data_IF_851925794724
#
_entry.id   IF_851925794724
#
_cell.length_a   1.000
_cell.length_b   1.000
_cell.length_c   1.000
_cell.angle_alpha   90.00
_cell.angle_beta   90.00
_cell.angle_gamma   90.00
#
_symmetry.space_group_name_H-M   'P 1'
#
loop_
_entity.id
_entity.type
_entity.pdbx_description
1 polymer ?
#
# COMPACT_ATOMS: atom_id res chain seq x y z
N UNK A 1 -79.39 79.75 48.90
CA UNK A 1 -77.98 80.49 49.21
C UNK A 1 -76.71 79.60 48.92
N UNK A 2 -75.90 80.92 48.25
CA UNK A 2 -74.52 80.42 47.56
C UNK A 2 -74.09 79.48 46.68
N UNK A 3 -73.85 79.58 45.06
CA UNK A 3 -73.10 79.62 44.50
C UNK A 3 -72.58 78.68 43.63
N UNK A 4 -72.51 78.38 42.30
CA UNK A 4 -71.90 78.43 41.00
C UNK A 4 -70.51 77.82 41.28
N UNK A 5 -70.21 77.33 39.93
CA UNK A 5 -69.48 76.96 38.59
C UNK A 5 -68.06 76.34 38.80
N UNK A 6 -67.81 75.21 37.78
CA UNK A 6 -66.98 75.23 36.69
C UNK A 6 -66.81 73.39 36.19
N UNK A 7 -66.34 73.47 34.81
CA UNK A 7 -66.96 72.53 33.96
C UNK A 7 -66.24 71.75 33.82
N UNK A 8 -66.45 70.33 32.52
CA UNK A 8 -66.11 69.44 31.58
C UNK A 8 -64.61 69.27 31.66
N UNK A 9 -64.51 67.47 31.53
CA UNK A 9 -64.38 66.86 30.16
C UNK A 9 -63.14 65.47 30.68
N UNK A 10 -63.49 64.88 30.53
CA UNK A 10 -63.35 63.67 28.72
C UNK A 10 -63.90 62.52 29.31
N UNK A 11 -64.71 61.47 28.21
CA UNK A 11 -64.80 60.41 27.80
C UNK A 11 -64.62 59.04 28.65
N UNK A 12 -65.66 58.20 29.21
CA UNK A 12 -66.11 57.05 28.40
C UNK A 12 -65.55 55.81 27.53
N UNK A 13 -66.48 55.03 27.84
CA UNK A 13 -67.27 54.58 28.58
C UNK A 13 -66.88 52.89 28.88
N UNK A 14 -67.48 52.37 30.29
CA UNK A 14 -67.99 50.73 30.71
C UNK A 14 -69.07 49.66 29.97
N UNK A 15 -68.67 48.63 29.78
CA UNK A 15 -69.72 47.76 29.49
C UNK A 15 -71.03 47.98 28.46
N UNK A 16 -71.59 47.30 27.77
CA UNK A 16 -72.42 46.01 27.16
C UNK A 16 -72.55 45.57 25.72
N UNK A 17 -72.16 44.49 25.85
CA UNK A 17 -72.57 43.32 24.74
C UNK A 17 -71.68 42.36 24.90
N UNK A 18 -72.12 41.42 25.11
CA UNK A 18 -73.21 40.38 24.04
C UNK A 18 -71.87 38.63 23.70
N UNK A 19 -72.13 38.19 25.05
CA UNK A 19 -72.66 36.60 24.97
C UNK A 19 -73.09 36.24 23.30
N UNK A 20 -72.29 36.23 22.90
CA UNK A 20 -72.11 35.40 21.49
C UNK A 20 -70.51 34.62 21.09
N UNK A 21 -69.90 35.03 22.07
CA UNK A 21 -68.20 34.08 21.56
C UNK A 21 -68.02 33.09 22.54
N UNK A 22 -68.72 32.25 23.00
CA UNK A 22 -68.00 31.38 24.15
C UNK A 22 -68.56 29.45 23.30
N UNK A 23 -68.77 29.37 22.41
CA UNK A 23 -69.03 28.05 21.77
C UNK A 23 -68.04 27.96 20.79
N UNK A 24 -67.74 28.50 20.49
CA UNK A 24 -66.19 28.48 18.94
C UNK A 24 -64.86 28.79 19.07
N UNK A 25 -64.19 28.67 20.46
CA UNK A 25 -63.38 28.93 21.34
C UNK A 25 -62.66 28.06 22.11
N UNK A 26 -63.76 26.65 21.60
CA UNK A 26 -63.18 25.69 22.67
C UNK A 26 -63.14 24.14 21.82
N UNK A 27 -62.59 24.84 20.75
CA UNK A 27 -62.06 23.49 19.58
C UNK A 27 -60.37 24.30 19.16
N UNK A 28 -59.61 25.05 20.08
CA UNK A 28 -58.00 25.23 19.88
C UNK A 28 -57.59 25.47 21.14
N UNK A 29 -57.66 24.26 21.50
CA UNK A 29 -56.75 23.70 22.83
C UNK A 29 -56.15 22.54 23.05
N UNK A 30 -55.62 22.46 21.80
CA UNK A 30 -55.05 21.06 21.15
C UNK A 30 -53.68 20.95 20.37
N UNK A 31 -53.36 22.33 20.42
CA UNK A 31 -51.86 22.35 19.71
C UNK A 31 -50.48 22.51 20.55
N UNK A 32 -49.87 21.59 20.40
CA UNK A 32 -48.19 21.66 21.69
C UNK A 32 -48.62 21.45 22.51
N UNK A 33 -48.67 19.85 23.09
CA UNK A 33 -47.92 19.17 24.56
C UNK A 33 -48.21 18.00 23.81
N UNK A 34 -47.22 17.16 23.34
CA UNK A 34 -46.86 15.84 22.69
C UNK A 34 -45.98 15.44 23.97
N UNK A 35 -45.97 14.83 25.03
CA UNK A 35 -44.88 13.90 25.77
C UNK A 35 -44.32 13.14 25.24
N UNK A 36 -42.98 13.33 24.73
CA UNK A 36 -41.91 12.67 24.43
C UNK A 36 -41.42 11.41 25.13
N UNK A 37 -42.32 10.40 24.88
CA UNK A 37 -42.00 9.06 25.55
C UNK A 37 -40.23 8.80 24.73
N UNK A 38 -40.06 8.46 26.09
CA UNK A 38 -38.56 8.32 26.61
C UNK A 38 -38.11 6.60 26.74
N UNK A 39 -37.92 5.93 25.45
CA UNK A 39 -37.73 4.45 25.54
C UNK A 39 -38.05 3.50 24.57
N UNK A 40 -37.51 4.20 23.19
CA UNK A 40 -36.71 3.40 22.03
C UNK A 40 -35.46 3.89 21.86
N UNK A 41 -34.73 4.77 21.86
CA UNK A 41 -33.31 5.18 21.61
C UNK A 41 -31.90 4.63 22.34
N UNK A 42 -32.19 3.26 22.56
CA UNK A 42 -30.87 2.58 23.30
C UNK A 42 -30.80 0.95 22.92
N UNK A 43 -30.20 0.22 21.83
CA UNK A 43 -29.61 -0.73 21.07
C UNK A 43 -29.96 -0.69 19.90
N UNK A 44 -28.77 0.35 19.32
CA UNK A 44 -27.99 -0.55 17.82
C UNK A 44 -27.32 0.82 17.41
N UNK A 45 -25.82 0.47 17.44
CA UNK A 45 -24.88 0.16 16.80
C UNK A 45 -23.77 -0.72 16.69
N UNK A 46 -23.70 -1.57 17.02
CA UNK A 46 -22.90 -2.69 17.31
C UNK A 46 -22.94 -4.04 16.25
N UNK A 47 -24.24 -4.08 15.42
CA UNK A 47 -24.64 -5.30 14.94
C UNK A 47 -24.15 -5.13 13.13
N UNK A 48 -24.35 -3.94 12.99
CA UNK A 48 -23.95 -3.23 11.38
C UNK A 48 -22.46 -3.39 11.09
N UNK A 49 -21.54 -3.18 11.77
CA UNK A 49 -20.15 -2.70 11.58
C UNK A 49 -19.49 -4.40 11.45
N UNK A 50 -20.12 -5.55 12.37
CA UNK A 50 -19.19 -6.83 12.15
C UNK A 50 -20.08 -7.27 11.01
N UNK A 51 -21.10 -7.14 10.77
CA UNK A 51 -21.64 -7.93 9.10
C UNK A 51 -20.86 -7.28 8.32
N UNK A 52 -19.96 -6.04 8.18
CA UNK A 52 -19.38 -5.42 6.97
C UNK A 52 -18.01 -5.93 6.48
N UNK A 53 -17.60 -6.49 8.07
CA UNK A 53 -16.25 -7.18 8.05
C UNK A 53 -16.28 -8.52 7.50
N UNK A 54 -17.29 -9.49 7.71
CA UNK A 54 -17.10 -10.48 6.90
C UNK A 54 -17.47 -10.82 5.75
N UNK A 55 -18.32 -9.65 4.98
CA UNK A 55 -18.84 -9.77 3.64
C UNK A 55 -17.04 -8.97 3.21
N UNK A 56 -16.09 -8.17 3.48
CA UNK A 56 -14.74 -7.71 3.04
C UNK A 56 -13.97 -9.03 2.81
N UNK A 57 -14.09 -9.52 4.06
CA UNK A 57 -13.09 -11.06 3.92
C UNK A 57 -13.47 -12.25 3.16
N UNK A 58 -14.71 -12.17 2.77
CA UNK A 58 -15.32 -13.31 1.95
C UNK A 58 -14.72 -12.72 0.17
N UNK A 59 -14.86 -11.32 -0.22
CA UNK A 59 -14.60 -10.54 -1.14
C UNK A 59 -12.96 -10.87 -1.39
N UNK A 60 -12.02 -10.61 -0.06
CA UNK A 60 -10.64 -11.25 0.04
C UNK A 60 -10.31 -12.25 -0.84
N UNK A 61 -11.25 -13.13 0.20
CA UNK A 61 -10.59 -14.84 -0.62
C UNK A 61 -10.96 -15.07 -1.81
N UNK A 62 -12.65 -14.29 -2.31
CA UNK A 62 -12.74 -14.89 -3.72
C UNK A 62 -11.83 -13.82 -4.39
N UNK A 63 -11.60 -12.77 -3.91
CA UNK A 63 -10.24 -11.78 -5.19
C UNK A 63 -8.88 -13.20 -4.96
N UNK A 64 -8.63 -13.86 -3.83
CA UNK A 64 -7.84 -14.49 -3.68
C UNK A 64 -7.56 -15.86 -4.74
N UNK A 65 -8.38 -16.47 -4.54
CA UNK A 65 -8.97 -17.31 -5.45
C UNK A 65 -9.25 -17.58 -6.76
N UNK A 66 -9.79 -16.10 -7.15
CA UNK A 66 -9.31 -16.15 -8.64
C UNK A 66 -8.10 -15.59 -8.75
N UNK A 67 -7.35 -14.87 -8.20
CA UNK A 67 -5.73 -14.40 -8.26
C UNK A 67 -5.05 -15.87 -8.58
N UNK A 68 -5.16 -16.77 -7.31
CA UNK A 68 -4.33 -18.46 -7.56
C UNK A 68 -4.91 -18.73 -8.88
N UNK A 69 -6.38 -18.60 -9.18
CA UNK A 69 -6.75 -19.30 -9.48
C UNK A 69 -6.28 -18.73 -11.31
N UNK A 70 -6.08 -17.19 -11.60
CA UNK A 70 -5.62 -16.99 -12.61
C UNK A 70 -4.01 -17.18 -12.98
N UNK A 71 -3.47 -17.66 -11.72
CA UNK A 71 -1.80 -17.91 -11.56
C UNK A 71 -1.71 -19.64 -12.37
N UNK A 72 -2.60 -20.32 -11.72
CA UNK A 72 -3.15 -21.67 -12.17
C UNK A 72 -3.06 -22.14 -13.95
N UNK A 73 -3.85 -21.03 -14.71
CA UNK A 73 -4.69 -21.36 -15.76
C UNK A 73 -3.29 -20.32 -16.55
N UNK A 74 -2.55 -19.87 -16.32
CA UNK A 74 -1.16 -18.97 -17.13
C UNK A 74 -0.56 -20.34 -17.14
N UNK A 75 -0.75 -21.16 -18.87
CA UNK A 75 0.34 -21.81 -19.32
C UNK A 75 1.52 -20.96 -19.66
N UNK A 76 2.27 -20.96 -18.41
CA UNK A 76 3.77 -20.61 -18.66
C UNK A 76 4.53 -21.68 -19.71
N UNK A 77 4.37 -20.63 -20.49
CA UNK A 77 5.53 -21.56 -21.70
C UNK A 77 6.99 -21.35 -21.22
N UNK A 78 7.26 -22.12 -20.42
CA UNK A 78 8.35 -22.21 -20.01
C UNK A 78 9.59 -22.06 -20.89
N UNK A 79 10.21 -20.93 -20.94
CA UNK A 79 11.47 -20.63 -21.95
C UNK A 79 12.66 -21.68 -22.23
N UNK A 80 12.72 -22.19 -22.64
CA UNK A 80 14.31 -23.22 -23.06
C UNK A 80 15.34 -22.47 -23.12
N UNK A 81 16.12 -23.08 -22.30
CA UNK A 81 17.69 -23.00 -22.51
C UNK A 81 17.57 -22.61 -24.27
N UNK A 82 18.59 -21.88 -24.93
CA UNK A 82 19.24 -21.84 -26.06
C UNK A 82 20.37 -23.26 -26.58
N UNK A 83 20.94 -23.41 -25.46
CA UNK A 83 21.47 -24.76 -25.61
C UNK A 83 20.82 -25.99 -25.70
N UNK A 84 19.26 -26.45 -25.17
CA UNK A 84 18.56 -27.31 -25.93
C UNK A 84 18.05 -27.03 -27.08
N UNK A 85 17.74 -25.61 -27.21
CA UNK A 85 17.41 -25.91 -28.95
C UNK A 85 18.39 -25.81 -29.72
N UNK A 86 19.63 -25.29 -29.51
CA UNK A 86 20.66 -25.65 -30.40
C UNK A 86 20.88 -27.46 -30.78
N UNK A 87 20.56 -28.34 -29.74
CA UNK A 87 20.85 -29.78 -29.46
C UNK A 87 19.20 -30.12 -30.52
N UNK A 88 18.32 -29.90 -30.37
CA UNK A 88 17.30 -29.93 -31.29
C UNK A 88 17.11 -30.03 -32.71
N UNK A 89 17.58 -28.76 -32.97
CA UNK A 89 18.11 -28.45 -34.11
C UNK A 89 18.89 -29.27 -35.16
N UNK A 90 20.06 -30.17 -33.98
CA UNK A 90 21.11 -31.11 -34.26
C UNK A 90 20.76 -32.26 -34.20
N UNK A 91 19.52 -32.64 -33.40
CA UNK A 91 18.96 -34.22 -33.88
C UNK A 91 18.01 -33.87 -35.15
N UNK A 92 17.54 -33.13 -34.96
CA UNK A 92 16.20 -33.09 -36.43
C UNK A 92 17.55 -33.10 -37.97
N UNK A 93 18.86 -32.00 -37.76
CA UNK A 93 19.67 -32.30 -39.10
C UNK A 93 20.25 -33.82 -39.18
N UNK A 94 20.44 -34.39 -38.16
CA UNK A 94 20.96 -35.76 -38.23
C UNK A 94 20.26 -37.06 -38.99
N UNK A 95 18.87 -36.51 -37.90
CA UNK A 95 17.27 -37.60 -38.25
C UNK A 95 17.40 -37.50 -39.81
N UNK A 96 17.39 -36.32 -40.18
CA UNK A 96 16.96 -36.07 -42.17
C UNK A 96 17.64 -36.45 -42.89
N UNK A 97 19.27 -36.17 -42.36
CA UNK A 97 20.07 -36.73 -43.19
C UNK A 97 20.38 -38.31 -43.31
N UNK A 98 20.10 -39.03 -42.01
CA UNK A 98 20.04 -40.12 -42.47
C UNK A 98 19.03 -40.85 -42.67
N UNK A 99 18.02 -40.18 -42.37
CA UNK A 99 16.49 -40.46 -43.70
C UNK A 99 16.96 -40.11 -45.29
N UNK A 100 17.74 -39.91 -45.52
CA UNK A 100 18.15 -39.54 -47.25
C UNK A 100 19.15 -40.69 -47.44
N UNK A 101 20.06 -41.14 -46.53
CA UNK A 101 21.47 -42.13 -46.43
C UNK A 101 20.43 -43.42 -46.62
N UNK A 102 18.94 -43.56 -45.59
CA UNK A 102 18.46 -45.01 -45.44
C UNK A 102 17.68 -45.39 -46.78
N UNK A 103 17.05 -44.23 -47.56
CA UNK A 103 16.45 -44.19 -48.74
C UNK A 103 16.64 -44.88 -49.92
N UNK A 104 18.32 -45.01 -49.99
CA UNK A 104 18.25 -46.01 -51.05
C UNK A 104 18.59 -47.91 -50.64
N UNK A 105 19.05 -47.75 -49.42
CA UNK A 105 18.78 -48.92 -48.69
C UNK A 105 17.53 -50.31 -48.30
N UNK A 106 16.56 -49.24 -47.90
CA UNK A 106 15.18 -50.01 -47.41
C UNK A 106 14.45 -50.47 -48.45
N UNK A 107 13.62 -51.25 -47.80
CA UNK A 107 12.27 -51.19 -48.74
C UNK A 107 11.49 -50.32 -48.93
N UNK A 108 10.32 -50.28 -50.06
CA UNK A 108 9.57 -49.01 -49.86
C UNK A 108 8.79 -49.09 -48.28
N UNK A 109 8.23 -49.99 -48.21
CA UNK A 109 7.63 -50.54 -47.01
C UNK A 109 8.33 -49.68 -45.73
N UNK A 110 10.02 -50.52 -45.46
CA UNK A 110 10.78 -49.70 -44.33
C UNK A 110 11.11 -48.61 -44.40
N UNK A 111 10.67 -47.72 -45.86
CA UNK A 111 11.72 -46.75 -45.79
C UNK A 111 10.58 -45.37 -45.30
N UNK A 112 9.18 -46.26 -45.94
CA UNK A 112 7.87 -45.33 -45.46
C UNK A 112 7.81 -45.01 -43.97
N UNK A 113 7.60 -46.24 -43.09
CA UNK A 113 7.98 -46.44 -41.61
C UNK A 113 8.87 -45.65 -41.10
N UNK A 114 10.33 -45.57 -41.44
CA UNK A 114 10.97 -44.92 -41.24
C UNK A 114 10.79 -43.56 -41.57
N UNK A 115 10.32 -42.96 -42.51
CA UNK A 115 10.07 -41.61 -42.97
C UNK A 115 9.23 -40.66 -41.92
N UNK A 116 7.75 -41.51 -41.35
CA UNK A 116 6.78 -41.45 -40.60
C UNK A 116 7.28 -41.39 -39.14
N UNK A 117 8.27 -41.99 -38.58
CA UNK A 117 9.11 -42.00 -37.46
C UNK A 117 10.02 -40.53 -37.22
N UNK A 118 11.00 -40.39 -38.04
CA UNK A 118 11.81 -39.61 -38.37
C UNK A 118 11.01 -37.89 -38.47
N UNK A 119 9.59 -38.42 -39.14
CA UNK A 119 8.72 -36.52 -39.15
C UNK A 119 8.28 -36.72 -37.93
N UNK A 120 8.28 -37.81 -37.35
CA UNK A 120 7.49 -37.25 -36.09
C UNK A 120 8.00 -37.20 -34.54
N UNK A 121 9.46 -37.47 -34.66
CA UNK A 121 10.43 -37.19 -34.00
C UNK A 121 11.35 -35.30 -34.47
N UNK A 122 11.64 -35.20 -35.67
CA UNK A 122 11.91 -33.94 -36.46
C UNK A 122 10.87 -32.76 -35.58
N UNK A 123 9.31 -33.32 -35.29
CA UNK A 123 8.23 -32.44 -34.93
C UNK A 123 8.22 -32.34 -33.32
N UNK A 124 8.86 -33.32 -32.63
CA UNK A 124 8.94 -33.05 -31.39
C UNK A 124 9.97 -32.28 -30.80
N UNK A 125 10.91 -32.43 -31.57
CA UNK A 125 12.21 -32.02 -31.30
C UNK A 125 12.21 -30.56 -31.23
N UNK A 126 11.06 -29.97 -32.65
CA UNK A 126 11.78 -28.46 -33.05
C UNK A 126 9.81 -28.05 -33.29
N UNK A 127 9.44 -27.77 -32.33
CA UNK A 127 7.96 -27.00 -32.31
C UNK A 127 7.59 -26.20 -32.99
N UNK A 128 6.21 -25.85 -33.43
CA UNK A 128 6.03 -24.31 -34.53
C UNK A 128 6.29 -23.33 -33.69
N UNK A 129 6.32 -23.15 -32.20
CA UNK A 129 6.03 -22.05 -31.37
C UNK A 129 6.58 -22.13 -30.09
N UNK A 130 8.25 -21.80 -30.10
CA UNK A 130 8.82 -22.24 -29.00
C UNK A 130 9.48 -20.87 -28.52
N UNK A 131 9.77 -20.84 -27.61
CA UNK A 131 10.54 -19.63 -25.84
C UNK A 131 11.54 -20.02 -25.80
N UNK A 132 12.47 -19.58 -26.71
CA UNK A 132 14.30 -19.83 -25.84
C UNK A 132 14.86 -18.83 -25.05
N UNK A 133 15.47 -18.93 -24.38
CA UNK A 133 16.19 -17.93 -23.58
C UNK A 133 18.06 -18.19 -23.51
N UNK A 134 18.63 -17.10 -23.57
CA UNK A 134 19.84 -16.88 -23.44
C UNK A 134 20.42 -15.94 -22.48
N UNK A 135 21.70 -15.76 -21.94
CA UNK A 135 21.97 -14.71 -21.49
C UNK A 135 22.23 -13.37 -21.35
N UNK A 136 21.22 -13.09 -22.50
CA UNK A 136 21.10 -11.38 -23.36
C UNK A 136 19.63 -11.38 -23.44
N UNK A 137 18.39 -12.09 -23.45
CA UNK A 137 17.08 -12.02 -23.55
C UNK A 137 16.45 -13.33 -23.71
N UNK A 138 15.37 -13.13 -24.00
CA UNK A 138 14.12 -14.11 -24.38
C UNK A 138 13.81 -13.67 -25.42
N UNK A 139 13.52 -14.70 -26.87
CA UNK A 139 12.81 -14.75 -27.82
C UNK A 139 11.75 -15.79 -28.18
N UNK A 140 10.88 -15.69 -28.85
CA UNK A 140 9.77 -16.34 -29.46
C UNK A 140 10.36 -16.89 -30.37
N UNK A 141 10.45 -18.06 -30.90
CA UNK A 141 10.97 -18.61 -32.21
C UNK A 141 9.30 -19.25 -33.17
N UNK A 142 9.63 -18.78 -33.87
CA UNK A 142 8.09 -19.61 -35.34
C UNK A 142 8.95 -20.33 -36.14
N UNK A 143 8.35 -22.20 -36.32
CA UNK A 143 8.81 -22.70 -37.10
C UNK A 143 7.93 -22.99 -38.11
N UNK A 144 7.07 -22.51 -38.15
CA UNK A 144 5.65 -22.39 -39.13
C UNK A 144 6.21 -23.15 -40.36
N UNK A 145 7.39 -22.42 -41.37
CA UNK A 145 8.19 -23.07 -42.19
C UNK A 145 8.40 -24.27 -41.96
N UNK A 146 8.71 -24.98 -40.88
CA UNK A 146 9.40 -26.34 -40.85
C UNK A 146 7.92 -27.07 -41.24
N UNK A 147 6.81 -26.80 -40.22
CA UNK A 147 5.83 -27.44 -40.53
C UNK A 147 5.24 -27.83 -41.73
N UNK A 148 5.22 -26.79 -42.93
CA UNK A 148 4.56 -26.19 -44.15
C UNK A 148 5.47 -27.26 -45.19
N UNK A 149 6.82 -26.85 -45.04
CA UNK A 149 7.62 -27.95 -45.77
C UNK A 149 7.22 -29.26 -45.65
N UNK A 150 7.35 -29.83 -44.13
CA UNK A 150 7.42 -31.81 -43.78
C UNK A 150 5.98 -31.70 -44.24
N UNK A 151 4.61 -31.01 -43.94
CA UNK A 151 3.54 -31.62 -44.78
C UNK A 151 3.79 -31.71 -45.97
N UNK A 152 4.00 -30.29 -46.87
CA UNK A 152 4.46 -30.43 -48.32
C UNK A 152 5.00 -32.10 -48.85
N UNK A 153 6.55 -31.84 -47.99
CA UNK A 153 6.90 -33.94 -48.35
C UNK A 153 5.79 -34.88 -47.90
N UNK A 154 4.97 -34.89 -46.75
CA UNK A 154 4.27 -36.00 -46.62
C UNK A 154 2.91 -36.43 -47.93
N UNK A 155 2.78 -34.78 -48.88
CA UNK A 155 1.62 -35.03 -49.68
C UNK A 155 1.97 -35.41 -50.76
N UNK A 156 3.52 -35.40 -51.00
CA UNK A 156 4.17 -35.53 -52.60
C UNK A 156 4.17 -37.02 -52.72
N UNK A 157 4.28 -37.79 -53.84
CA UNK A 157 4.74 -39.36 -54.32
C UNK A 157 5.46 -39.47 -54.23
N UNK A 158 5.79 -40.69 -53.26
CA UNK A 158 7.03 -41.46 -53.21
C UNK A 158 7.90 -41.40 -54.30
N UNK A 159 7.80 -41.33 -55.57
CA UNK A 159 8.27 -41.28 -56.35
C UNK A 159 8.53 -40.70 -57.47
N UNK A 160 7.71 -39.48 -56.77
CA UNK A 160 8.29 -37.94 -57.05
C UNK A 160 9.74 -37.22 -56.82
N UNK A 161 10.43 -36.85 -57.97
CA UNK A 161 11.95 -36.11 -58.06
C UNK A 161 11.92 -34.92 -56.47
N UNK A 162 10.38 -34.33 -56.71
CA UNK A 162 10.64 -33.00 -56.06
C UNK A 162 10.58 -33.48 -54.54
N UNK A 163 10.01 -34.78 -54.08
CA UNK A 163 10.20 -34.91 -52.82
C UNK A 163 11.40 -34.97 -51.91
N UNK A 164 12.50 -35.39 -52.96
CA UNK A 164 14.02 -35.70 -52.47
C UNK A 164 14.38 -34.77 -52.68
N UNK A 165 14.10 -33.39 -53.56
CA UNK A 165 14.30 -32.05 -53.29
C UNK A 165 14.11 -31.29 -52.22
N UNK A 166 12.53 -31.26 -51.88
CA UNK A 166 12.25 -30.92 -50.54
C UNK A 166 12.50 -31.38 -49.10
N UNK A 167 12.89 -32.62 -48.98
CA UNK A 167 13.68 -33.16 -48.05
C UNK A 167 14.71 -32.56 -48.00
N UNK A 168 15.69 -32.07 -48.68
CA UNK A 168 17.44 -32.06 -48.80
C UNK A 168 17.20 -30.32 -48.86
N UNK A 169 16.35 -29.55 -49.84
CA UNK A 169 16.25 -27.98 -49.06
C UNK A 169 15.96 -28.01 -47.67
N UNK A 170 14.60 -29.04 -46.74
CA UNK A 170 14.60 -28.68 -45.52
C UNK A 170 16.00 -29.14 -44.75
N UNK A 171 16.36 -29.42 -45.07
CA UNK A 171 17.69 -30.60 -44.39
C UNK A 171 18.93 -29.04 -44.26
N UNK A 172 18.85 -29.06 -45.19
CA UNK A 172 20.15 -27.84 -45.57
C UNK A 172 20.20 -26.43 -45.25
N UNK A 173 18.07 -25.99 -44.93
CA UNK A 173 17.49 -24.94 -44.29
C UNK A 173 18.35 -25.09 -42.85
N UNK A 174 17.97 -26.18 -42.02
CA UNK A 174 18.10 -26.60 -40.86
C UNK A 174 19.80 -26.57 -40.51
N UNK A 175 20.39 -27.06 -41.16
CA UNK A 175 21.86 -27.41 -41.29
C UNK A 175 22.84 -25.72 -41.02
N UNK A 176 22.01 -24.99 -42.14
CA UNK A 176 22.58 -23.57 -42.08
C UNK A 176 21.90 -22.51 -40.69
N UNK A 177 20.82 -23.57 -39.77
CA UNK A 177 20.50 -22.64 -38.86
C UNK A 177 21.43 -23.40 -38.13
N UNK A 178 21.33 -24.38 -37.92
CA UNK A 178 23.20 -24.92 -37.20
C UNK A 178 24.43 -24.30 -37.04
N UNK A 179 24.79 -23.98 -37.63
CA UNK A 179 25.79 -23.40 -38.48
C UNK A 179 26.24 -22.01 -37.88
N UNK A 180 24.83 -21.18 -37.72
CA UNK A 180 24.60 -19.86 -37.59
C UNK A 180 24.56 -20.11 -35.88
N UNK A 181 23.98 -20.78 -35.34
CA UNK A 181 23.78 -20.77 -33.74
C UNK A 181 24.81 -21.18 -33.15
N UNK A 182 25.93 -21.96 -33.90
CA UNK A 182 27.34 -22.22 -33.03
C UNK A 182 28.15 -21.26 -33.78
N UNK A 183 28.34 -20.47 -34.58
CA UNK A 183 28.65 -19.37 -34.66
C UNK A 183 28.12 -17.90 -33.30
N UNK A 184 27.41 -18.24 -33.45
CA UNK A 184 26.66 -17.13 -32.00
C UNK A 184 27.21 -17.84 -30.90
N UNK A 185 27.17 -18.87 -30.18
CA UNK A 185 27.68 -19.82 -29.11
C UNK A 185 29.11 -19.20 -29.25
N UNK A 186 29.66 -19.67 -30.53
CA UNK A 186 31.63 -19.26 -30.06
C UNK A 186 31.52 -17.75 -29.74
N UNK A 187 31.10 -17.06 -30.24
CA UNK A 187 31.12 -15.01 -30.17
C UNK A 187 30.73 -15.00 -28.73
N UNK A 188 29.31 -15.40 -28.03
CA UNK A 188 29.19 -15.76 -26.96
C UNK A 188 29.93 -16.45 -25.75
N UNK A 189 30.86 -17.41 -25.59
CA UNK A 189 31.68 -18.07 -25.45
C UNK A 189 32.98 -16.99 -25.01
N UNK A 190 33.65 -16.44 -26.45
CA UNK A 190 34.37 -15.72 -25.77
C UNK A 190 34.33 -14.14 -25.39
N UNK A 191 33.18 -13.82 -25.03
CA UNK A 191 32.60 -12.43 -24.82
C UNK A 191 32.59 -12.36 -23.06
N UNK A 192 32.36 -14.09 -22.64
CA UNK A 192 32.02 -13.91 -21.16
C UNK A 192 33.33 -14.25 -20.86
N UNK A 193 34.33 -15.40 -21.60
CA UNK A 193 35.70 -15.36 -21.18
C UNK A 193 36.33 -13.91 -21.06
N UNK A 194 36.48 -13.15 -21.60
CA UNK A 194 36.66 -11.63 -21.68
C UNK A 194 36.04 -10.59 -20.59
N UNK A 195 34.64 -11.09 -20.63
CA UNK A 195 34.13 -10.68 -19.21
C UNK A 195 34.98 -11.28 -17.81
N UNK A 196 35.00 -12.16 -17.93
CA UNK A 196 35.37 -13.10 -16.40
C UNK A 196 37.13 -12.64 -16.05
N UNK A 197 38.21 -12.23 -17.11
CA UNK A 197 39.22 -12.20 -17.14
C UNK A 197 39.47 -10.31 -16.62
N UNK A 198 37.69 -9.24 -17.60
CA UNK A 198 38.09 -7.72 -16.87
C UNK A 198 37.40 -7.98 -15.42
N UNK A 199 36.88 -9.02 -15.38
CA UNK A 199 36.48 -9.02 -13.72
C UNK A 199 37.72 -9.43 -12.61
N UNK A 200 38.50 -10.24 -13.09
CA UNK A 200 39.55 -10.80 -12.64
C UNK A 200 40.57 -9.77 -12.13
N UNK A 201 40.80 -9.19 -13.18
CA UNK A 201 41.28 -7.86 -13.43
C UNK A 201 41.05 -6.67 -12.41
N UNK A 202 39.87 -6.47 -12.02
CA UNK A 202 39.44 -5.70 -11.60
C UNK A 202 39.27 -5.86 -10.21
N UNK A 203 38.76 -7.42 -9.66
CA UNK A 203 39.00 -7.83 -8.35
C UNK A 203 40.50 -7.61 -7.78
N UNK A 204 41.72 -8.20 -8.67
CA UNK A 204 42.91 -8.09 -8.67
C UNK A 204 44.18 -6.54 -8.28
N UNK A 205 43.18 -5.21 -8.94
CA UNK A 205 43.10 -4.10 -8.97
C UNK A 205 42.46 -3.68 -7.29
N UNK A 206 41.82 -4.01 -7.20
CA UNK A 206 40.73 -3.38 -5.81
C UNK A 206 41.10 -4.41 -4.45
N UNK A 207 42.04 -5.43 -4.62
CA UNK A 207 42.80 -6.40 -3.70
C UNK A 207 44.51 -5.85 -3.61
N UNK A 208 44.41 -4.49 -4.33
CA UNK A 208 46.05 -4.13 -3.97
C UNK A 208 45.81 -3.34 -2.51
N UNK A 209 46.56 -3.02 -2.12
CA UNK A 209 47.34 -2.73 -0.53
C UNK A 209 46.67 -1.18 -0.24
N UNK A 210 46.70 -0.49 -1.46
CA UNK A 210 46.61 0.70 -1.81
C UNK A 210 45.03 0.93 -1.25
N UNK A 211 43.87 0.00 -1.19
CA UNK A 211 42.54 0.05 -1.35
C UNK A 211 41.60 -0.73 -0.20
N UNK A 212 42.77 -0.82 0.80
CA UNK A 212 42.56 -1.82 2.11
C UNK A 212 42.42 -0.91 2.77
N UNK A 213 41.27 0.04 2.88
CA UNK A 213 40.94 0.79 4.14
C UNK A 213 40.91 -0.20 5.17
N UNK A 214 41.21 0.02 6.68
CA UNK A 214 41.69 -0.74 7.66
C UNK A 214 40.22 -1.21 8.23
N UNK A 215 39.57 -2.71 8.06
CA UNK A 215 38.71 -3.49 8.30
C UNK A 215 37.86 -2.07 10.07
N UNK A 216 36.47 -1.83 9.29
CA UNK A 216 35.74 -1.53 10.35
C UNK A 216 35.69 -3.12 11.27
N UNK A 217 35.66 -2.94 12.70
CA UNK A 217 35.54 -3.83 13.87
C UNK A 217 33.83 -4.35 13.43
N UNK A 218 34.33 -5.87 13.22
CA UNK A 218 32.53 -6.51 13.05
C UNK A 218 31.95 -6.31 13.50
N UNK A 219 31.02 -5.60 12.48
CA UNK A 219 29.37 -5.26 13.09
C UNK A 219 28.93 -6.58 13.09
N UNK A 220 28.54 -6.43 14.66
CA UNK A 220 27.48 -7.67 15.44
C UNK A 220 26.44 -8.07 14.64
N UNK A 221 25.47 -7.11 13.70
CA UNK A 221 24.70 -7.78 12.85
C UNK A 221 25.79 -8.60 11.12
N UNK A 222 26.14 -7.91 11.14
CA UNK A 222 27.20 -8.77 9.42
C UNK A 222 27.63 -10.31 10.11
N UNK A 223 28.03 -10.64 11.91
CA UNK A 223 28.03 -11.87 12.48
C UNK A 223 26.94 -12.71 12.29
N UNK A 224 25.86 -11.94 13.04
CA UNK A 224 24.42 -12.73 12.75
C UNK A 224 23.82 -13.18 11.68
N UNK A 225 24.11 -12.08 10.09
CA UNK A 225 23.28 -12.65 9.00
C UNK A 225 24.44 -13.60 8.26
N UNK A 226 25.48 -14.20 8.48
CA UNK A 226 26.11 -14.79 7.98
C UNK A 226 25.93 -16.11 8.58
N UNK A 227 25.99 -16.06 10.21
CA UNK A 227 25.27 -17.31 10.86
C UNK A 227 24.17 -17.94 10.60
N UNK A 228 22.68 -17.05 9.98
CA UNK A 228 22.03 -16.95 9.13
C UNK A 228 21.90 -17.72 8.03
N UNK A 229 22.83 -17.00 6.82
CA UNK A 229 22.74 -17.68 5.76
C UNK A 229 23.76 -19.26 5.75
N UNK A 230 24.25 -19.54 6.73
CA UNK A 230 25.02 -20.82 6.99
C UNK A 230 24.18 -21.89 7.49
N UNK A 231 23.03 -21.40 8.58
CA UNK A 231 21.59 -22.33 8.65
C UNK A 231 20.97 -21.94 7.64
N UNK A 232 20.98 -21.25 6.75
CA UNK A 232 19.81 -21.79 5.89
C UNK A 232 20.15 -22.17 4.99
N UNK A 233 21.47 -22.32 4.63
CA UNK A 233 22.57 -23.39 3.42
C UNK A 233 22.30 -24.25 3.59
N UNK A 234 22.12 -25.24 5.15
CA UNK A 234 22.23 -26.29 6.05
C UNK A 234 21.15 -26.69 6.10
N UNK A 235 20.00 -26.12 5.75
CA UNK A 235 18.45 -26.25 6.08
C UNK A 235 18.18 -27.04 4.37
N UNK A 236 18.73 -26.46 3.17
CA UNK A 236 18.90 -27.15 1.58
C UNK A 236 19.92 -27.96 1.85
N UNK A 237 19.89 -29.62 1.89
CA UNK A 237 20.81 -30.80 1.68
C UNK A 237 21.18 -30.47 0.08
N UNK A 238 22.26 -30.15 -0.47
CA UNK A 238 23.39 -30.44 -1.21
C UNK A 238 22.92 -31.46 -2.26
N UNK A 239 21.82 -31.34 -2.86
CA UNK A 239 21.55 -32.18 -3.74
C UNK A 239 23.02 -32.36 -4.96
N UNK A 240 23.24 -33.54 -4.82
CA UNK A 240 23.86 -33.86 -6.35
C UNK A 240 22.99 -33.99 -7.26
N UNK A 241 24.04 -33.37 -8.27
CA UNK A 241 23.01 -33.20 -9.84
C UNK A 241 21.75 -34.20 -10.03
N UNK A 242 20.57 -34.03 -10.05
CA UNK A 242 19.62 -35.19 -10.74
C UNK A 242 19.27 -34.73 -12.03
N UNK A 243 19.52 -36.04 -12.51
CA UNK A 243 19.37 -36.41 -14.06
C UNK A 243 18.04 -35.73 -14.81
N UNK A 244 18.52 -35.15 -15.76
CA UNK A 244 17.16 -35.13 -16.65
C UNK A 244 16.29 -35.54 -16.88
N UNK A 245 15.18 -35.72 -16.69
CA UNK A 245 13.93 -37.34 -17.47
C UNK A 245 13.13 -36.85 -16.67
N UNK A 246 12.98 -37.16 -14.84
CA UNK A 246 11.84 -38.12 -14.57
C UNK A 246 11.23 -36.60 -13.62
N UNK A 247 11.46 -35.60 -13.52
CA UNK A 247 11.52 -34.23 -12.47
C UNK A 247 10.26 -33.56 -12.47
N UNK A 248 9.75 -33.63 -13.80
CA UNK A 248 8.68 -32.10 -14.05
C UNK A 248 7.26 -32.08 -13.08
N UNK A 249 6.65 -32.89 -12.34
CA UNK A 249 5.91 -32.79 -11.27
C UNK A 249 6.21 -33.13 -9.52
N UNK A 250 7.49 -33.80 -9.90
CA UNK A 250 8.10 -33.43 -8.11
C UNK A 250 8.92 -31.68 -8.32
N UNK A 251 9.39 -31.71 -9.13
CA UNK A 251 9.80 -30.12 -8.97
C UNK A 251 8.76 -29.05 -8.33
N UNK A 252 7.64 -29.02 -9.35
CA UNK A 252 6.40 -28.34 -9.23
C UNK A 252 5.29 -28.95 -7.49
N UNK A 253 5.51 -30.11 -6.99
CA UNK A 253 5.12 -30.73 -5.78
C UNK A 253 6.12 -29.58 -4.67
N UNK A 254 7.56 -29.75 -4.88
CA UNK A 254 8.52 -29.36 -4.16
C UNK A 254 8.21 -27.82 -4.25
N UNK A 255 8.03 -27.21 -5.55
CA UNK A 255 7.62 -25.87 -5.32
C UNK A 255 6.60 -25.42 -4.94
N UNK A 256 5.29 -26.15 -5.09
CA UNK A 256 3.82 -25.83 -3.92
C UNK A 256 3.67 -25.88 -2.77
N UNK A 257 5.18 -26.81 -2.18
CA UNK A 257 5.48 -27.09 -0.63
C UNK A 257 6.14 -26.18 -0.40
N UNK A 258 7.31 -25.21 -1.43
CA UNK A 258 8.11 -23.88 -0.68
C UNK A 258 7.17 -22.56 -0.62
N UNK A 259 6.29 -22.82 -1.75
CA UNK A 259 5.62 -21.48 -1.68
C UNK A 259 4.61 -21.30 -0.28
N UNK A 260 3.97 -23.03 -0.40
CA UNK A 260 2.63 -22.93 0.30
C UNK A 260 3.84 -22.80 2.14
N UNK A 261 4.75 -23.29 2.57
CA UNK A 261 5.30 -23.10 3.71
C UNK A 261 5.71 -21.26 4.16
N UNK A 262 6.61 -20.85 2.47
CA UNK A 262 6.61 -18.88 2.83
C UNK A 262 5.35 -18.86 2.81
N UNK A 263 3.76 -18.60 2.45
CA UNK A 263 2.79 -18.47 2.47
C UNK A 263 2.33 -18.95 4.21
N UNK A 264 2.38 -20.02 4.74
CA UNK A 264 2.21 -20.56 5.86
C UNK A 264 3.00 -19.53 6.92
N UNK A 265 3.84 -18.96 6.93
CA UNK A 265 4.99 -18.23 7.75
C UNK A 265 4.42 -17.01 8.09
N UNK A 266 4.53 -16.51 6.33
CA UNK A 266 4.07 -14.98 6.28
C UNK A 266 2.31 -14.69 6.39
N UNK A 267 1.99 -15.82 6.63
CA UNK A 267 0.00 -15.50 7.58
C UNK A 267 0.29 -16.12 8.27
N UNK A 268 1.27 -16.54 9.35
CA UNK A 268 1.32 -16.76 10.87
C UNK A 268 1.95 -15.83 11.21
N UNK A 269 2.74 -14.89 10.86
CA UNK A 269 4.18 -14.09 11.12
C UNK A 269 2.50 -12.84 10.78
N UNK A 270 1.92 -12.53 9.56
CA UNK A 270 0.87 -11.65 9.57
C UNK A 270 -0.32 -12.00 11.08
N UNK A 271 -0.73 -12.52 11.22
CA UNK A 271 -1.71 -13.33 12.23
C UNK A 271 -1.19 -12.78 13.13
N UNK A 272 0.47 -12.99 13.81
CA UNK A 272 1.07 -12.46 15.09
C UNK A 272 1.52 -11.27 14.84
N UNK A 273 1.22 -10.30 14.02
CA UNK A 273 1.60 -8.72 14.11
C UNK A 273 0.98 -8.12 13.68
N UNK A 274 -0.23 -8.49 13.04
CA UNK A 274 -1.64 -7.64 13.02
C UNK A 274 -2.42 -7.41 14.46
N UNK A 275 -2.32 -8.45 15.20
CA UNK A 275 -2.92 -7.92 16.55
C UNK A 275 -1.81 -6.92 17.34
N UNK A 276 -0.53 -7.08 17.29
CA UNK A 276 0.42 -5.74 17.68
C UNK A 276 0.42 -4.19 16.77
N UNK A 277 -0.28 -4.42 15.48
CA UNK A 277 -0.33 -2.99 14.63
C UNK A 277 -1.51 -2.99 14.87
N UNK A 278 -2.67 -3.29 15.22
CA UNK A 278 -3.90 -3.14 15.46
C UNK A 278 -4.00 -2.04 17.26
N UNK A 279 -2.73 -3.39 17.94
CA UNK A 279 -2.84 -2.61 19.39
C UNK A 279 -1.84 -1.21 19.54
N UNK A 280 -0.96 -0.97 18.48
CA UNK A 280 -0.42 -0.26 17.99
C UNK A 280 -1.36 1.46 17.73
N UNK A 281 -2.46 1.15 16.63
CA UNK A 281 -3.29 1.87 15.80
C UNK A 281 -4.40 2.17 16.53
N UNK A 282 -4.90 1.07 17.67
CA UNK A 282 -5.59 1.08 18.89
C UNK A 282 -5.19 2.17 20.31
N UNK A 283 -3.90 2.02 20.45
CA UNK A 283 -3.31 3.07 21.04
C UNK A 283 -2.57 4.33 20.74
N UNK A 284 -3.05 4.40 19.58
CA UNK A 284 -3.05 5.93 18.69
C UNK A 284 -4.04 6.28 18.85
N UNK A 285 -5.32 5.70 19.31
CA UNK A 285 -7.06 6.27 19.35
C UNK A 285 -7.34 5.88 20.32
N UNK A 286 -6.75 5.52 21.34
CA UNK A 286 -7.19 5.30 22.82
C UNK A 286 -5.83 5.19 23.62
N UNK A 287 -5.38 6.02 23.57
CA UNK A 287 -4.09 6.68 24.49
C UNK A 287 -4.98 7.15 25.35
N UNK A 288 -5.20 6.29 26.40
CA UNK A 288 -6.08 6.97 27.60
C UNK A 288 -4.85 8.83 27.73
N UNK A 289 -5.06 10.07 27.53
CA UNK A 289 -4.66 10.87 27.41
C UNK A 289 -4.83 10.99 28.51
N UNK A 290 -3.41 11.22 29.39
CA UNK A 290 -3.60 11.65 30.54
C UNK A 290 -4.10 12.83 31.06
N UNK A 291 -4.19 13.21 32.47
CA UNK A 291 -4.67 14.80 32.68
C UNK A 291 -3.46 15.79 32.06
N UNK A 292 -3.96 16.83 30.86
CA UNK A 292 -2.98 17.71 30.73
C UNK A 292 -2.56 18.56 31.43
N UNK A 293 -1.28 18.58 31.73
CA UNK A 293 -0.88 20.15 33.00
C UNK A 293 -0.81 20.92 32.13
N UNK A 294 -1.59 21.96 32.11
CA UNK A 294 -0.85 23.65 31.01
C UNK A 294 -0.74 24.50 32.44
N UNK A 295 0.30 25.01 32.64
CA UNK A 295 0.80 26.15 33.41
C UNK A 295 0.05 26.02 34.61
N UNK A 296 -0.18 24.49 34.95
CA UNK A 296 -0.56 24.32 36.04
C UNK A 296 -2.02 23.90 36.55
N UNK A 297 -2.80 24.39 35.29
CA UNK A 297 -4.34 23.95 34.97
C UNK A 297 -4.51 22.47 34.88
N UNK A 298 -5.47 21.44 35.78
CA UNK A 298 -5.21 20.30 35.20
C UNK A 298 -6.24 20.12 34.46
N UNK A 299 -6.40 19.73 33.02
CA UNK A 299 -7.11 19.48 32.26
C UNK A 299 -7.98 18.25 31.89
N UNK A 300 -9.09 18.09 31.78
CA UNK A 300 -9.22 16.84 31.42
C UNK A 300 -9.14 16.51 30.50
N UNK A 301 -8.82 14.75 29.82
CA UNK A 301 -8.36 14.81 28.99
C UNK A 301 -9.01 14.78 27.20
N UNK A 302 -10.66 14.57 27.79
CA UNK A 302 -11.32 14.92 26.45
C UNK A 302 -12.10 16.63 26.14
N UNK A 303 -11.63 17.34 27.03
CA UNK A 303 -11.92 18.84 26.42
C UNK A 303 -10.90 19.13 25.70
N UNK A 304 -11.98 20.07 24.84
CA UNK A 304 -11.01 20.49 23.54
C UNK A 304 -10.95 22.00 23.86
N UNK A 305 -10.11 22.89 22.91
CA UNK A 305 -9.82 24.38 23.08
C UNK A 305 -11.43 24.75 23.29
N UNK A 306 -12.19 24.86 22.98
CA UNK A 306 -13.62 25.35 22.52
C UNK A 306 -14.56 25.37 23.95
N UNK A 307 -14.16 23.81 24.53
CA UNK A 307 -15.04 23.50 25.56
C UNK A 307 -13.99 24.32 26.67
N UNK A 308 -12.72 24.63 27.03
CA UNK A 308 -11.92 25.88 27.79
C UNK A 308 -12.71 27.24 28.00
N UNK A 309 -13.01 26.84 26.81
CA UNK A 309 -13.07 29.03 25.99
C UNK A 309 -14.07 28.76 26.64
N UNK A 310 -15.28 27.97 26.44
CA UNK A 310 -16.91 28.33 27.01
C UNK A 310 -16.33 28.05 28.45
N UNK A 311 -16.03 27.63 29.03
CA UNK A 311 -15.63 27.32 30.57
C UNK A 311 -14.98 29.43 31.31
N UNK A 312 -14.23 29.68 30.19
CA UNK A 312 -13.27 30.81 30.83
C UNK A 312 -14.74 32.13 30.38
N UNK A 313 -15.52 31.89 29.17
CA UNK A 313 -16.77 32.56 29.27
C UNK A 313 -17.70 33.13 30.65
N UNK A 314 -17.76 31.47 30.73
CA UNK A 314 -18.72 31.77 32.03
C UNK A 314 -18.15 32.03 33.21
N UNK A 315 -17.05 32.09 32.83
CA UNK A 315 -16.29 33.16 34.29
C UNK A 315 -16.14 34.24 34.47
N UNK A 316 -15.95 34.78 33.11
CA UNK A 316 -16.38 36.02 32.82
C UNK A 316 -17.76 36.51 33.16
N UNK A 317 -18.41 35.90 32.54
CA UNK A 317 -20.30 36.18 32.99
C UNK A 317 -20.37 36.36 34.50
N UNK A 318 -19.74 35.34 35.56
CA UNK A 318 -20.38 35.34 37.12
C UNK A 318 -18.99 36.48 37.33
N UNK A 319 -18.30 37.30 36.56
CA UNK A 319 -17.36 38.64 36.93
C UNK A 319 -15.90 38.36 37.36
N UNK A 320 -15.74 36.62 37.54
CA UNK A 320 -14.05 36.11 37.75
C UNK A 320 -13.65 36.37 36.33
N UNK A 321 -13.31 37.61 36.18
CA UNK A 321 -12.79 38.05 34.97
C UNK A 321 -10.90 37.48 34.83
N UNK A 322 -10.56 37.19 36.12
CA UNK A 322 -8.80 36.95 36.23
C UNK A 322 -8.49 35.75 35.60
N UNK A 323 -10.17 34.71 36.23
CA UNK A 323 -9.70 33.34 36.20
C UNK A 323 -10.28 33.09 34.90
N UNK A 324 -10.95 33.88 34.02
CA UNK A 324 -11.38 33.54 32.94
C UNK A 324 -10.43 33.91 31.82
N UNK A 325 -9.48 35.33 31.80
CA UNK A 325 -7.98 35.39 31.36
C UNK A 325 -7.28 34.32 31.00
N UNK A 326 -6.73 33.96 32.47
CA UNK A 326 -6.35 32.87 32.18
C UNK A 326 -7.02 31.32 31.90
N UNK A 327 -8.07 30.97 31.96
CA UNK A 327 -8.21 29.81 31.15
C UNK A 327 -8.72 30.14 29.46
N UNK A 328 -8.68 31.10 29.49
CA UNK A 328 -8.63 31.46 27.97
C UNK A 328 -7.40 31.64 27.29
N UNK A 329 -6.40 31.66 27.99
CA UNK A 329 -4.77 31.64 27.46
C UNK A 329 -4.39 30.43 27.49
N UNK A 330 -5.09 29.37 28.52
CA UNK A 330 -4.64 28.26 28.28
C UNK A 330 -5.61 27.42 27.02
N UNK A 331 -6.62 27.97 26.57
CA UNK A 331 -7.84 27.37 25.41
C UNK A 331 -7.13 27.69 24.36
N UNK A 332 -5.94 28.52 23.92
CA UNK A 332 -5.62 29.81 23.02
C UNK A 332 -4.08 28.36 22.78
N UNK A 333 -3.56 28.14 23.98
CA UNK A 333 -2.23 27.54 23.92
C UNK A 333 -2.65 26.26 23.64
N UNK A 334 -3.90 25.44 23.91
CA UNK A 334 -4.22 24.29 23.72
C UNK A 334 -4.73 23.83 21.78
N UNK A 335 -5.47 25.14 21.45
CA UNK A 335 -5.78 25.49 20.09
C UNK A 335 -4.48 25.43 19.25
N UNK A 336 -3.44 26.33 19.61
CA UNK A 336 -2.44 26.01 18.77
C UNK A 336 -1.63 24.89 18.56
N UNK A 337 -1.83 24.12 20.20
CA UNK A 337 -1.16 22.44 19.92
C UNK A 337 -2.10 21.92 19.25
N UNK A 338 -3.47 21.35 19.25
CA UNK A 338 -3.89 21.09 18.38
C UNK A 338 -4.02 21.15 16.52
N UNK A 339 -3.88 22.20 16.67
CA UNK A 339 -3.10 22.54 14.92
C UNK A 339 -2.09 22.55 14.81
N UNK A 340 -1.21 21.80 15.95
CA UNK A 340 0.00 21.35 15.68
C UNK A 340 1.53 22.60 15.93
N UNK A 341 0.64 24.03 15.66
CA UNK A 341 1.40 25.05 15.43
C UNK A 341 2.42 25.21 16.74
N UNK A 342 2.18 24.33 18.16
CA UNK A 342 3.12 24.43 19.29
C UNK A 342 3.14 23.37 19.08
N UNK A 343 4.01 22.58 20.11
CA UNK A 343 4.25 21.64 21.15
C UNK A 343 3.98 21.83 22.65
N UNK A 344 2.82 21.40 23.32
CA UNK A 344 2.85 21.41 24.61
C UNK A 344 3.82 20.95 25.39
N UNK A 345 4.04 20.94 26.60
CA UNK A 345 4.47 20.36 27.59
C UNK A 345 4.33 21.21 29.12
N UNK A 346 4.45 19.76 30.00
CA UNK A 346 3.94 20.69 31.31
C UNK A 346 5.20 21.62 31.86
N UNK A 347 6.70 21.29 31.61
CA UNK A 347 7.71 22.27 31.80
C UNK A 347 7.73 23.85 30.96
N UNK A 348 7.14 23.81 29.61
CA UNK A 348 7.60 24.64 28.99
C UNK A 348 6.39 26.20 29.89
N UNK A 349 7.15 27.20 29.83
CA UNK A 349 6.95 28.58 30.26
C UNK A 349 6.30 29.42 28.99
N UNK A 350 5.77 30.61 29.19
CA UNK A 350 4.92 31.51 28.42
C UNK A 350 5.99 31.66 27.45
N UNK A 351 7.28 32.36 27.80
CA UNK A 351 8.26 32.61 26.82
C UNK A 351 8.84 31.12 25.97
N UNK A 352 8.83 30.25 26.18
CA UNK A 352 9.14 28.98 25.33
C UNK A 352 7.62 28.60 24.29
N UNK A 353 7.36 29.40 24.52
CA UNK A 353 5.40 29.01 23.43
C UNK A 353 5.91 30.20 22.30
N UNK A 354 6.15 31.43 22.96
CA UNK A 354 6.43 32.80 22.11
C UNK A 354 8.01 32.26 21.17
N UNK A 355 8.66 31.37 21.86
CA UNK A 355 10.14 31.18 20.97
C UNK A 355 9.27 30.08 19.76
N UNK A 356 8.30 29.82 19.87
CA UNK A 356 7.66 28.26 19.36
C UNK A 356 7.60 29.12 18.03
N UNK A 357 6.80 30.19 18.05
CA UNK A 357 6.18 31.20 17.22
C UNK A 357 7.06 32.20 16.17
N UNK A 358 8.33 32.16 16.42
CA UNK A 358 9.33 33.03 15.98
C UNK A 358 9.24 33.28 14.43
N UNK A 359 9.15 31.81 13.62
CA UNK A 359 9.23 31.98 12.46
C UNK A 359 7.79 32.66 11.77
N UNK A 360 6.41 32.45 12.41
CA UNK A 360 5.11 33.17 12.41
C UNK A 360 5.43 34.50 12.57
N UNK A 361 6.02 35.97 12.30
CA UNK A 361 5.71 37.05 13.07
C UNK A 361 4.58 37.44 12.96
N UNK A 362 3.19 37.48 12.48
CA UNK A 362 2.22 38.27 11.92
C UNK A 362 1.59 37.70 13.46
N UNK A 363 1.35 35.98 13.78
CA UNK A 363 1.09 35.44 14.82
C UNK A 363 1.68 35.62 15.92
N UNK A 364 3.16 35.78 15.91
CA UNK A 364 3.53 36.00 17.37
C UNK A 364 3.73 37.35 18.04
N UNK A 365 3.38 38.16 17.16
CA UNK A 365 2.94 39.54 17.34
C UNK A 365 1.68 39.47 18.17
N UNK A 366 0.57 39.45 18.03
CA UNK A 366 -0.80 38.65 18.56
C UNK A 366 -0.64 37.95 20.14
N UNK A 367 0.01 36.37 19.64
CA UNK A 367 0.32 36.06 20.92
C UNK A 367 1.50 36.70 21.94
N UNK A 368 1.70 37.61 21.41
CA UNK A 368 2.82 38.09 22.43
C UNK A 368 1.73 39.62 23.21
N UNK A 369 1.23 39.96 22.57
CA UNK A 369 -0.29 40.98 23.44
C UNK A 369 -1.01 40.21 24.19
N UNK A 370 -1.60 39.00 24.02
CA UNK A 370 -2.53 38.02 25.07
C UNK A 370 -1.39 37.76 25.77
N UNK A 371 -0.27 37.07 25.88
CA UNK A 371 0.94 36.70 26.89
C UNK A 371 1.25 37.63 27.40
N UNK A 372 1.19 39.33 27.16
CA UNK A 372 1.64 40.41 28.13
C UNK A 372 0.39 40.29 29.04
N UNK A 373 -0.76 40.56 27.74
CA UNK A 373 -1.72 41.18 29.35
C UNK A 373 -2.38 39.53 30.28
N UNK A 374 -2.11 38.04 29.75
CA UNK A 374 -1.79 37.06 30.82
C UNK A 374 -0.83 37.26 31.72
N UNK A 375 0.13 37.54 31.73
CA UNK A 375 1.28 37.51 32.52
C UNK A 375 1.32 38.63 33.44
N UNK A 376 0.52 40.19 33.04
CA UNK A 376 0.16 40.93 34.12
C UNK A 376 -1.00 41.22 34.60
N UNK A 377 -2.28 40.16 34.46
CA UNK A 377 -3.42 39.83 35.42
C UNK A 377 -3.06 38.78 36.29
N UNK A 378 -2.01 37.88 35.75
CA UNK A 378 -2.06 36.22 36.66
C UNK A 378 -1.29 36.80 37.76
N UNK A 379 0.41 37.21 37.09
CA UNK A 379 1.50 37.41 37.92
C UNK A 379 1.83 38.63 38.29
N UNK A 380 1.42 39.87 37.75
CA UNK A 380 1.34 41.03 38.16
C UNK A 380 0.58 41.72 39.15
N UNK A 381 -0.77 40.84 39.57
CA UNK A 381 -1.80 41.07 40.45
C UNK A 381 -2.84 42.55 39.67
N UNK A 382 -2.24 42.96 38.38
CA UNK A 382 -3.07 43.91 37.89
C UNK A 382 -4.77 43.85 38.26
N UNK A 383 -5.43 45.22 38.79
CA UNK A 383 -6.73 44.46 38.69
C UNK A 383 -7.60 44.63 37.17
N UNK A 384 -8.15 43.58 36.61
CA UNK A 384 -8.54 42.85 35.54
C UNK A 384 -10.38 43.81 35.39
N UNK A 385 -10.54 44.29 34.15
CA UNK A 385 -11.52 45.29 34.02
C UNK A 385 -12.66 44.27 33.41
N UNK A 386 -13.75 45.00 32.71
CA UNK A 386 -14.76 44.28 31.82
C UNK A 386 -14.11 44.37 30.13
N UNK A 387 -12.92 45.51 30.06
CA UNK A 387 -12.56 46.02 28.86
C UNK A 387 -11.61 45.30 28.62
N UNK A 388 -10.70 45.12 29.69
CA UNK A 388 -9.34 43.89 29.40
C UNK A 388 -10.04 42.46 28.74
N UNK A 389 -11.15 42.08 29.25
CA UNK A 389 -11.53 40.78 28.77
C UNK A 389 -11.87 41.07 27.76
N UNK A 390 -12.58 41.66 27.10
CA UNK A 390 -13.15 42.18 25.65
C UNK A 390 -11.90 42.48 24.59
N UNK A 391 -10.83 42.86 25.15
CA UNK A 391 -9.65 43.17 24.92
C UNK A 391 -9.10 41.78 24.21
N UNK A 392 -8.63 41.19 25.32
CA UNK A 392 -7.93 39.44 25.30
C UNK A 392 -9.01 38.72 24.50
N UNK A 393 -9.90 39.22 24.23
CA UNK A 393 -11.47 38.15 23.31
C UNK A 393 -11.10 38.63 22.23
N UNK A 394 -10.69 39.59 21.91
CA UNK A 394 -10.86 40.00 20.36
C UNK A 394 -9.35 39.59 19.94
N UNK A 395 -8.26 39.58 20.88
CA UNK A 395 -7.02 39.38 20.76
C UNK A 395 -7.12 37.45 20.31
N UNK A 396 -7.74 36.73 20.93
CA UNK A 396 -7.79 35.87 20.96
C UNK A 396 -8.20 35.15 19.60
N UNK A 397 -9.53 36.00 19.05
CA UNK A 397 -10.30 36.01 17.90
C UNK A 397 -9.03 36.17 17.03
N UNK A 398 -8.28 37.25 16.66
CA UNK A 398 -6.89 37.82 15.82
C UNK A 398 -6.09 36.40 15.92
N UNK A 399 -5.90 35.97 16.87
CA UNK A 399 -4.91 34.76 16.77
C UNK A 399 -5.11 33.34 16.28
N UNK A 400 -6.40 33.13 16.14
CA UNK A 400 -7.20 32.25 15.52
C UNK A 400 -7.46 32.75 13.55
N UNK A 401 -8.13 33.87 13.34
CA UNK A 401 -7.99 33.75 12.26
C UNK A 401 -6.46 34.22 11.54
N UNK A 402 -5.58 34.44 12.07
CA UNK A 402 -4.49 34.80 11.61
C UNK A 402 -3.85 33.45 10.64
N UNK A 403 -4.05 33.32 9.26
CA UNK A 403 -3.62 32.24 8.31
C UNK A 403 -2.13 32.11 9.08
N UNK A 404 -1.41 30.83 8.78
CA UNK A 404 0.02 30.27 9.32
C UNK A 404 0.19 29.35 8.25
#
# INVERSE_FOLDING_TARGET
MVTRKRPLNTTRPDRREGFAELETRTMMLSLFAKPLDNSVARRAPLRLIKRNKHEAARRAHHLLFILLFTILFVKTTVAVPIARYESSIHQAVVELTALEQWAKADTPQQHAARVETTLRDVRSAVPVDEAVEWDGGKARINNSWLEADLQSYERMSQSSPQRAETLARITDRLSALEDRLSELREQRKVSAERKSEEKTRLESTLRRNEFVEKQPEENALARMWRRFLEWWNNLFPRGNGLAPGQTSWLSLIALIVVFGLVAGVLGYAAWKLLPFFERRRASLKLEKREPRVVLGERLAPDKSSADILRDAETLARRGELRRAIRLAYIAILLELGERKVITLAQNKTNHDYLRALREKRPLLNEMQKLTNSFENHWYGFQQVTAEDWTDFRKGYEKVLSAEY
#
